data_IF_311837074076
#
_entry.id   IF_311837074076
#
_cell.length_a   1.000
_cell.length_b   1.000
_cell.length_c   1.000
_cell.angle_alpha   90.00
_cell.angle_beta   90.00
_cell.angle_gamma   90.00
#
_symmetry.space_group_name_H-M   'P 1'
#
loop_
_entity.id
_entity.type
_entity.pdbx_description
1 polymer ?
#
# COMPACT_ATOMS: atom_id res chain seq x y z
N UNK A 1 0.62 1.75 4.36
CA UNK A 1 -1.30 1.65 3.98
C UNK A 1 -1.47 2.98 2.60
N UNK A 2 -2.31 2.84 1.58
CA UNK A 2 -2.36 3.59 0.27
C UNK A 2 -3.77 4.41 0.83
N UNK A 3 -4.14 5.94 0.59
CA UNK A 3 -5.35 6.41 0.71
C UNK A 3 -5.24 6.96 -0.13
N UNK A 4 -6.99 6.85 -0.95
CA UNK A 4 -7.38 7.59 -2.45
C UNK A 4 -8.26 8.81 -1.95
N UNK A 5 -8.00 9.18 -2.78
CA UNK A 5 -8.53 11.03 -3.25
C UNK A 5 -9.91 11.13 -2.43
N UNK A 6 -11.05 9.83 -2.06
CA UNK A 6 -12.08 9.92 -1.67
C UNK A 6 -11.97 9.36 -0.15
N UNK A 7 -11.01 8.62 -0.08
CA UNK A 7 -10.90 8.22 1.49
C UNK A 7 -10.57 7.01 1.53
N UNK A 8 -10.84 5.56 0.47
CA UNK A 8 -10.54 5.20 0.05
C UNK A 8 -9.24 4.13 1.06
N UNK A 9 -9.75 3.39 1.61
CA UNK A 9 -7.94 2.73 2.16
C UNK A 9 -8.35 1.37 2.01
N UNK A 10 -6.04 1.45 1.87
CA UNK A 10 -5.70 -0.09 1.73
C UNK A 10 -4.47 -0.32 2.54
N UNK A 11 -4.77 -1.04 3.11
CA UNK A 11 -3.60 -1.85 3.66
C UNK A 11 -2.72 -2.20 2.88
N UNK A 12 -1.61 -2.23 2.66
CA UNK A 12 -0.60 -2.83 1.64
C UNK A 12 0.17 -4.03 1.85
N UNK A 13 1.09 -3.84 3.06
CA UNK A 13 1.55 -5.19 3.94
C UNK A 13 1.86 -4.36 5.68
N UNK A 14 1.36 -5.69 6.21
CA UNK A 14 1.98 -5.31 7.74
C UNK A 14 2.17 -7.16 8.27
N UNK A 15 3.92 -6.81 9.34
CA UNK A 15 3.91 -7.99 9.45
C UNK A 15 4.49 -8.79 8.87
N UNK A 16 5.09 -8.47 7.52
CA UNK A 16 5.47 -9.60 6.27
C UNK A 16 6.80 -9.91 6.75
N UNK A 17 7.87 -10.71 6.31
CA UNK A 17 9.24 -10.47 6.10
C UNK A 17 10.31 -10.77 7.06
N UNK A 18 9.76 -11.12 8.24
CA UNK A 18 10.19 -12.05 9.41
C UNK A 18 11.46 -11.22 9.81
N UNK A 19 12.45 -11.58 10.78
CA UNK A 19 13.95 -11.00 11.40
C UNK A 19 14.81 -10.66 10.58
N UNK A 20 14.81 -10.57 8.93
CA UNK A 20 16.16 -10.09 8.13
C UNK A 20 15.49 -8.93 7.37
N UNK A 21 16.42 -8.06 7.45
CA UNK A 21 16.46 -6.69 7.16
C UNK A 21 16.20 -6.88 5.74
N UNK A 22 15.05 -5.92 5.32
CA UNK A 22 14.91 -5.75 3.46
C UNK A 22 15.90 -4.41 3.37
N UNK A 23 16.65 -5.05 2.27
CA UNK A 23 17.99 -4.26 1.68
C UNK A 23 17.85 -4.33 0.42
N UNK A 24 17.81 -2.95 -0.23
CA UNK A 24 17.41 -2.26 -1.71
C UNK A 24 15.91 -3.41 -2.40
N UNK A 25 15.43 -3.79 -1.74
CA UNK A 25 14.26 -4.05 -2.02
C UNK A 25 12.66 -3.64 -2.74
N UNK A 26 12.30 -3.54 -4.05
CA UNK A 26 11.14 -2.99 -4.60
C UNK A 26 10.29 -3.39 -4.85
N UNK A 27 8.97 -3.15 -3.90
CA UNK A 27 7.85 -3.82 -4.08
C UNK A 27 6.93 -3.01 -4.51
N UNK A 28 6.38 -3.69 -5.58
CA UNK A 28 4.85 -3.55 -6.45
C UNK A 28 3.95 -4.03 -5.65
N UNK A 29 2.71 -3.85 -5.81
CA UNK A 29 1.86 -4.36 -5.10
C UNK A 29 0.50 -4.16 -6.43
N UNK A 30 -0.23 -5.32 -6.69
CA UNK A 30 -1.16 -5.71 -7.39
C UNK A 30 -1.80 -6.68 -7.05
N UNK A 31 -3.24 -6.78 -7.01
CA UNK A 31 -4.36 -7.40 -6.30
C UNK A 31 -4.05 -8.95 -7.55
N UNK A 32 -3.57 -8.95 -8.49
CA UNK A 32 -3.55 -9.53 -9.62
C UNK A 32 -2.28 -10.77 -9.26
N UNK A 33 -1.16 -9.84 -8.64
CA UNK A 33 -0.21 -10.89 -8.35
C UNK A 33 -0.31 -12.51 -7.55
N UNK A 34 0.31 -13.18 -8.01
CA UNK A 34 -0.07 -14.90 -7.25
C UNK A 34 0.51 -14.98 -5.96
N UNK A 35 1.51 -13.97 -5.37
CA UNK A 35 2.42 -14.17 -4.24
C UNK A 35 1.88 -13.43 -3.16
N UNK A 36 2.36 -13.17 -1.78
CA UNK A 36 2.17 -12.43 -0.94
C UNK A 36 3.67 -12.05 -0.93
N UNK A 37 4.11 -11.00 0.30
CA UNK A 37 5.42 -10.84 0.28
C UNK A 37 6.03 -11.54 1.22
N UNK A 38 7.16 -12.17 1.02
CA UNK A 38 7.85 -13.31 1.65
C UNK A 38 8.34 -13.27 2.48
N UNK A 39 9.05 -14.36 3.29
CA UNK A 39 9.94 -14.07 4.22
C UNK A 39 11.32 -14.55 4.19
N UNK A 40 12.38 -13.76 3.72
CA UNK A 40 13.02 -12.49 3.88
C UNK A 40 11.92 -11.73 2.90
N UNK A 41 11.82 -10.35 2.84
CA UNK A 41 11.50 -9.40 2.16
C UNK A 41 12.65 -9.49 0.93
N UNK A 42 11.84 -9.56 -0.18
CA UNK A 42 12.63 -9.44 -1.50
C UNK A 42 12.47 -8.78 -2.37
N UNK A 43 12.58 -8.02 -3.90
CA UNK A 43 11.86 -7.62 -4.95
C UNK A 43 11.24 -8.36 -6.17
N UNK A 44 10.04 -7.59 -6.06
CA UNK A 44 9.54 -8.34 -7.13
C UNK A 44 7.58 -7.62 -6.66
N UNK A 45 6.70 -8.65 -7.07
CA UNK A 45 5.30 -7.81 -7.33
C UNK A 45 4.64 -8.98 -6.57
N UNK A 46 3.49 -8.03 -5.52
CA UNK A 46 2.89 -8.99 -4.61
C UNK A 46 1.51 -8.71 -4.60
N UNK A 47 0.77 -9.55 -4.05
CA UNK A 47 -0.84 -9.21 -3.67
C UNK A 47 -0.60 -8.62 -2.11
N UNK A 48 -1.76 -6.96 -1.75
CA UNK A 48 -1.72 -6.40 -0.54
C UNK A 48 -1.50 -7.83 0.75
N UNK A 49 -1.23 -7.73 1.65
CA UNK A 49 -0.70 -8.90 2.63
C UNK A 49 -0.63 -8.35 3.87
N UNK A 50 -1.75 -8.54 4.96
CA UNK A 50 -2.27 -8.04 6.06
C UNK A 50 -1.16 -9.68 7.37
N UNK A 51 -0.56 -9.45 7.57
CA UNK A 51 -0.55 -10.96 8.22
C UNK A 51 -0.57 -10.47 10.12
N UNK A 52 -0.92 -9.35 10.53
CA UNK A 52 -1.54 -9.18 12.01
C UNK A 52 -2.07 -7.61 11.61
N UNK A 53 -3.20 -7.05 12.32
CA UNK A 53 -3.80 -6.20 12.67
C UNK A 53 -2.92 -4.80 12.88
N UNK A 54 -2.74 -3.91 12.23
CA UNK A 54 -1.88 -2.93 12.84
C UNK A 54 -3.41 -1.14 12.62
N UNK A 55 -2.67 -0.29 13.49
CA UNK A 55 -3.32 1.02 13.57
C UNK A 55 -2.21 2.02 13.24
N UNK A 56 -2.48 3.14 12.16
CA UNK A 56 -1.76 4.09 11.99
C UNK A 56 -2.23 5.62 13.06
N UNK A 57 -1.10 5.74 13.24
CA UNK A 57 -1.05 6.96 14.06
C UNK A 57 -1.75 8.33 13.29
N UNK A 58 -2.50 9.06 13.53
CA UNK A 58 -2.58 10.57 12.91
C UNK A 58 -1.59 11.22 12.43
N UNK A 59 -1.80 11.63 10.97
CA UNK A 59 -2.81 11.92 10.30
C UNK A 59 -3.83 10.42 9.41
N UNK A 60 -3.37 10.02 9.58
CA UNK A 60 -3.89 8.15 9.09
C UNK A 60 -5.33 7.90 9.59
N UNK A 61 -6.31 7.74 8.39
CA UNK A 61 -7.84 7.27 8.92
C UNK A 61 -7.64 6.25 9.88
N UNK A 62 -8.98 6.10 10.47
CA UNK A 62 -8.73 4.91 11.99
C UNK A 62 -9.34 3.84 10.92
N UNK A 63 -9.43 2.67 11.56
CA UNK A 63 -9.74 1.23 10.76
C UNK A 63 -11.39 1.27 10.91
N UNK A 64 -11.80 0.65 9.97
CA UNK A 64 -10.85 -0.64 9.28
C UNK A 64 -10.46 -0.04 7.68
N UNK A 65 -9.47 -0.93 7.41
CA UNK A 65 -8.84 -0.64 6.20
C UNK A 65 -9.17 -1.74 5.36
N UNK A 66 -9.40 -1.12 3.94
CA UNK A 66 -9.07 -2.47 2.94
C UNK A 66 -8.00 -2.84 2.78
N UNK A 67 -8.34 -4.47 2.51
CA UNK A 67 -7.23 -5.09 1.64
C UNK A 67 -6.88 -5.86 0.43
N UNK A 68 -7.14 -4.69 -0.67
CA UNK A 68 -7.53 -5.05 -2.36
C UNK A 68 -7.14 -3.91 -2.40
N UNK A 69 -6.46 -3.68 -3.79
CA UNK A 69 -6.64 -1.64 -4.63
C UNK A 69 -7.39 -1.80 -5.55
N UNK A 70 -8.48 -3.03 -5.69
CA UNK A 70 -9.39 -3.14 -6.24
C UNK A 70 -10.79 -2.05 -5.53
N UNK A 71 -10.70 -1.74 -4.40
CA UNK A 71 -11.24 -0.31 -4.15
C UNK A 71 -11.18 1.15 -4.54
N UNK A 72 -10.73 0.99 -5.36
CA UNK A 72 -9.97 2.46 -6.07
C UNK A 72 -10.59 2.31 -7.38
N UNK A 73 -11.33 0.96 -7.81
CA UNK A 73 -11.78 0.28 -9.24
C UNK A 73 -12.95 1.78 -9.03
N UNK A 74 -13.27 2.34 -10.27
CA UNK A 74 -14.72 3.39 -10.72
C UNK A 74 -14.50 4.46 -9.86
N UNK A 75 -13.98 4.85 -8.92
CA UNK A 75 -13.48 6.01 -8.39
C UNK A 75 -12.86 7.25 -8.89
N UNK A 76 -12.91 8.46 -8.64
CA UNK A 76 -12.42 9.44 -9.62
C UNK A 76 -10.47 9.46 -9.14
N UNK A 77 -9.90 9.72 -9.79
CA UNK A 77 -7.97 9.17 -9.66
C UNK A 77 -7.80 10.36 -9.38
N UNK A 78 -8.31 11.99 -9.53
CA UNK A 78 -7.54 13.26 -9.28
C UNK A 78 -7.98 13.51 -7.78
N UNK A 79 -6.91 13.88 -7.06
CA UNK A 79 -7.37 14.36 -5.79
C UNK A 79 -6.14 14.03 -5.34
N UNK A 80 -5.95 13.82 -3.75
CA UNK A 80 -4.58 13.51 -2.83
C UNK A 80 -5.03 11.94 -2.46
N UNK A 81 -3.77 11.90 -3.14
CA UNK A 81 -2.98 9.96 -2.92
C UNK A 81 -2.08 9.98 -1.53
N UNK A 82 -2.13 9.61 -0.68
CA UNK A 82 -1.82 9.41 0.87
C UNK A 82 -1.03 8.14 0.56
N UNK A 83 0.69 7.91 0.96
CA UNK A 83 1.12 6.88 1.17
C UNK A 83 1.40 6.86 2.92
N UNK A 84 0.72 5.87 3.61
CA UNK A 84 1.09 5.96 4.95
C UNK A 84 1.99 4.46 5.00
N UNK A 85 3.18 5.20 5.87
CA UNK A 85 4.62 3.76 6.46
C UNK A 85 4.64 4.34 7.78
N UNK A 86 4.38 2.95 8.83
CA UNK A 86 4.93 2.95 10.34
C UNK A 86 5.62 2.14 10.88
N UNK A 87 6.64 2.38 11.26
CA UNK A 87 7.08 1.23 11.96
C UNK A 87 6.61 1.27 13.20
N UNK A 88 6.91 -0.18 13.86
CA UNK A 88 6.25 -0.48 15.18
C UNK A 88 7.31 -0.96 15.77
N UNK A 89 8.35 -1.44 15.77
CA UNK A 89 9.90 -1.71 16.19
C UNK A 89 10.68 -0.80 16.96
N UNK A 90 10.98 -0.01 17.97
CA UNK A 90 11.75 1.18 18.27
C UNK A 90 13.05 1.00 17.72
N UNK A 91 13.98 -0.48 17.62
CA UNK A 91 15.27 -0.51 17.64
C UNK A 91 15.23 -0.37 15.94
N UNK A 92 14.37 -0.84 14.98
CA UNK A 92 14.67 -0.54 13.34
C UNK A 92 14.57 0.40 12.93
N UNK A 93 15.38 0.77 11.85
CA UNK A 93 15.16 2.18 11.15
C UNK A 93 15.59 1.59 9.79
N UNK A 94 14.95 2.46 8.79
CA UNK A 94 14.45 2.15 7.10
C UNK A 94 14.03 3.56 6.53
N UNK A 95 14.56 3.40 4.97
CA UNK A 95 14.14 4.63 4.47
C UNK A 95 13.73 3.75 3.30
N UNK A 96 12.20 4.61 2.74
CA UNK A 96 12.17 4.32 0.83
C UNK A 96 13.23 5.08 0.15
N UNK A 97 14.01 4.65 -0.51
CA UNK A 97 15.15 5.35 -1.21
C UNK A 97 14.63 5.51 -2.52
N UNK A 98 14.33 6.39 -3.16
CA UNK A 98 14.09 6.53 -4.58
C UNK A 98 12.63 7.22 -4.51
N UNK A 99 11.84 7.21 -3.39
CA UNK A 99 10.30 7.11 -3.09
C UNK A 99 9.74 6.07 -3.91
N UNK A 100 8.38 6.47 -3.90
CA UNK A 100 7.17 5.57 -4.09
C UNK A 100 6.50 6.21 -5.38
N UNK A 101 6.42 5.31 -6.78
CA UNK A 101 5.25 5.54 -7.42
C UNK A 101 3.86 4.92 -7.70
N UNK A 102 2.73 6.12 -7.97
CA UNK A 102 1.23 5.26 -8.42
C UNK A 102 0.79 5.29 -9.59
N UNK A 103 0.92 3.83 -9.90
CA UNK A 103 0.33 3.75 -11.45
C UNK A 103 -1.24 3.97 -11.66
N UNK A 104 -1.66 4.55 -11.91
CA UNK A 104 -3.10 4.74 -12.10
C UNK A 104 -3.77 4.60 -13.53
N UNK A 105 -4.54 3.55 -14.14
CA UNK A 105 -5.15 3.37 -15.12
C UNK A 105 -6.96 3.97 -14.90
N UNK A 106 -7.11 4.94 -15.32
CA UNK A 106 -8.30 5.40 -15.87
C UNK A 106 -9.24 5.49 -16.96
N UNK A 107 -10.50 5.42 -17.08
CA UNK A 107 -11.54 5.32 -18.23
C UNK A 107 -11.55 7.24 -17.94
N UNK A 108 -11.85 7.90 -19.62
CA UNK A 108 -12.38 9.01 -19.39
C UNK A 108 -13.76 9.46 -19.03
N UNK A 109 -13.81 10.26 -18.60
CA UNK A 109 -15.42 10.74 -18.20
C UNK A 109 -16.29 11.02 -19.66
N UNK A 110 -16.90 10.61 -20.21
CA UNK A 110 -17.83 11.37 -21.11
C UNK A 110 -19.17 11.56 -20.51
N UNK A 111 -18.73 12.83 -20.50
CA UNK A 111 -20.34 14.00 -20.10
C UNK A 111 -21.12 13.53 -21.18
N UNK A 112 -22.16 13.10 -21.06
CA UNK A 112 -23.43 13.63 -21.83
C UNK A 112 -24.01 14.42 -21.30
N UNK A 113 -23.89 15.69 -22.49
CA UNK A 113 -24.90 16.83 -22.71
C UNK A 113 -26.28 16.89 -22.89
#
# INVERSE_FOLDING_TARGET
MLVGPQGQTVELMSCAGGSINAVNANLTFDDSAPNQVPTPIVSGTYQPSIFCARTYSSPAPTPPYGTQLSVFNDTLPNGLWSLFVQDYFFIDTGSISGGWTLNITSCEIVSTI
#
